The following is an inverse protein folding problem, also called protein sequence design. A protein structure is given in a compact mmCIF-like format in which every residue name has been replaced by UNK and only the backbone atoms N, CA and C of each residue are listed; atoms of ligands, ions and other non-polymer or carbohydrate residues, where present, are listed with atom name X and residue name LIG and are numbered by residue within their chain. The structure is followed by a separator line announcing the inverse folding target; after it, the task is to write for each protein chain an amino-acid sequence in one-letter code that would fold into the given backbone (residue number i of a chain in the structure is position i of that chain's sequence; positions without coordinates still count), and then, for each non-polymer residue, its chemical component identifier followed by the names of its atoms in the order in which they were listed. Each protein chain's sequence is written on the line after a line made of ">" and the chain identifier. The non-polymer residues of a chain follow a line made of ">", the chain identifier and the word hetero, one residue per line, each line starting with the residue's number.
data_IF_658559787979
#
_entry.id   IF_658559787979
#
_cell.length_a   1.000
_cell.length_b   1.000
_cell.length_c   1.000
_cell.angle_alpha   90.00
_cell.angle_beta   90.00
_cell.angle_gamma   90.00
#
_symmetry.space_group_name_H-M   'P 1'
#
loop_
_entity.id
_entity.type
_entity.pdbx_description
1 polymer ?
#
# COMPACT_ATOMS: atom_id res chain seq x y z
N UNK A 1 -44.77 1.92 29.89
CA UNK A 1 -43.30 1.69 29.56
C UNK A 1 -43.20 2.35 28.09
N UNK A 2 -43.46 3.44 28.08
CA UNK A 2 -43.21 4.05 26.30
C UNK A 2 -42.76 5.19 26.28
N UNK A 3 -42.09 5.70 27.17
CA UNK A 3 -41.78 7.35 27.61
C UNK A 3 -40.09 7.46 27.78
N UNK A 4 -39.37 6.33 27.49
CA UNK A 4 -37.38 6.46 28.15
C UNK A 4 -36.89 6.50 26.58
N UNK A 5 -37.64 6.09 25.30
CA UNK A 5 -36.74 6.25 23.65
C UNK A 5 -36.45 7.61 23.23
N UNK A 6 -37.15 8.23 23.59
CA UNK A 6 -36.34 10.09 23.17
C UNK A 6 -35.37 10.90 23.80
N UNK A 7 -34.31 10.10 24.73
CA UNK A 7 -33.64 11.18 25.76
C UNK A 7 -32.27 11.34 24.70
N UNK A 8 -32.01 11.36 23.76
CA UNK A 8 -31.07 11.66 23.27
C UNK A 8 -31.08 12.69 21.77
N UNK A 9 -32.09 13.74 22.29
CA UNK A 9 -32.06 14.84 20.74
C UNK A 9 -30.65 15.48 21.19
N UNK A 10 -29.81 15.41 20.08
CA UNK A 10 -28.62 16.00 20.02
C UNK A 10 -29.01 17.04 20.02
N UNK A 11 -28.54 18.26 20.39
CA UNK A 11 -28.85 19.76 20.79
C UNK A 11 -28.83 20.59 19.46
N UNK A 12 -29.76 21.04 19.15
CA UNK A 12 -29.45 22.02 17.65
C UNK A 12 -29.12 23.13 17.94
N UNK A 13 -28.21 24.09 16.94
CA UNK A 13 -28.15 25.22 17.05
C UNK A 13 -29.26 26.19 17.14
N UNK A 14 -30.56 25.91 17.48
CA UNK A 14 -31.52 26.46 18.53
C UNK A 14 -31.84 26.12 19.50
N UNK A 15 -31.14 25.15 20.30
CA UNK A 15 -31.44 24.79 21.55
C UNK A 15 -30.32 25.73 22.44
N UNK A 16 -29.02 25.85 21.64
CA UNK A 16 -27.53 26.81 22.02
C UNK A 16 -28.49 28.75 21.75
N UNK A 17 -29.05 28.88 21.13
CA UNK A 17 -29.96 30.06 20.67
C UNK A 17 -30.77 30.37 21.79
N UNK A 18 -31.79 29.74 21.86
CA UNK A 18 -32.62 29.48 23.30
C UNK A 18 -31.67 30.09 24.35
N UNK A 19 -30.89 28.96 24.70
CA UNK A 19 -30.11 29.08 26.46
C UNK A 19 -29.07 30.33 25.93
N UNK A 20 -28.59 30.84 25.16
CA UNK A 20 -27.52 31.67 24.82
C UNK A 20 -28.56 33.38 24.65
N UNK A 21 -29.96 33.12 24.54
CA UNK A 21 -30.53 34.38 24.52
C UNK A 21 -30.21 35.03 23.16
N UNK A 22 -30.16 34.59 21.88
CA UNK A 22 -29.61 35.09 20.78
C UNK A 22 -29.99 35.00 19.47
N UNK A 23 -30.65 35.63 18.52
CA UNK A 23 -30.66 34.78 17.26
C UNK A 23 -29.95 33.13 16.97
N UNK A 24 -30.14 32.33 16.15
CA UNK A 24 -29.72 31.30 15.95
C UNK A 24 -29.27 31.60 15.00
N UNK A 25 -29.10 32.48 13.80
CA UNK A 25 -27.49 33.70 13.11
C UNK A 25 -26.40 33.61 13.44
N UNK A 26 -26.70 34.29 15.02
CA UNK A 26 -25.56 34.66 16.01
C UNK A 26 -24.70 33.70 16.41
N UNK A 27 -25.27 32.59 16.86
CA UNK A 27 -24.59 31.63 17.07
C UNK A 27 -23.61 30.88 16.49
N UNK A 28 -24.66 30.66 15.10
CA UNK A 28 -24.28 30.41 13.79
C UNK A 28 -22.55 30.84 13.30
N UNK A 29 -22.89 32.42 13.39
CA UNK A 29 -21.69 32.97 12.92
C UNK A 29 -20.67 33.11 14.40
N UNK A 30 -20.66 32.86 15.50
CA UNK A 30 -19.74 32.93 16.58
C UNK A 30 -19.21 31.51 16.88
N UNK A 31 -20.15 30.17 16.55
CA UNK A 31 -19.35 29.10 15.93
C UNK A 31 -18.62 28.24 14.61
N UNK A 32 -19.15 29.28 13.70
CA UNK A 32 -18.28 29.17 12.31
C UNK A 32 -17.37 30.37 11.92
N UNK A 33 -16.90 31.16 13.00
CA UNK A 33 -16.01 32.12 13.37
C UNK A 33 -16.22 33.32 11.95
N UNK A 34 -17.51 33.58 11.35
CA UNK A 34 -17.85 34.22 10.39
C UNK A 34 -17.34 35.73 10.52
N UNK A 35 -16.77 35.92 9.82
CA UNK A 35 -16.12 37.85 9.64
C UNK A 35 -16.99 38.14 8.77
N UNK A 36 -18.08 39.19 9.89
CA UNK A 36 -19.14 39.96 9.00
C UNK A 36 -19.14 41.34 9.33
N UNK A 37 -19.85 42.39 8.68
CA UNK A 37 -19.98 43.74 9.01
C UNK A 37 -20.44 44.22 10.28
N UNK A 38 -20.82 42.69 11.36
CA UNK A 38 -21.96 43.27 12.52
C UNK A 38 -20.83 42.53 13.47
N UNK A 39 -20.18 43.02 14.11
CA UNK A 39 -19.20 42.52 15.21
C UNK A 39 -19.72 41.86 16.32
N UNK A 40 -19.89 40.79 16.48
CA UNK A 40 -20.76 39.96 18.21
C UNK A 40 -19.62 40.52 19.15
N UNK A 41 -20.28 41.10 20.19
CA UNK A 41 -19.80 41.60 21.48
C UNK A 41 -18.57 40.31 22.38
N UNK A 42 -17.67 40.14 22.67
CA UNK A 42 -17.10 39.41 23.55
C UNK A 42 -17.76 38.96 24.39
N UNK A 43 -18.86 39.76 25.71
CA UNK A 43 -19.79 39.45 26.49
C UNK A 43 -20.69 38.27 25.89
N UNK A 44 -21.24 38.62 24.57
CA UNK A 44 -21.88 37.56 23.91
C UNK A 44 -21.50 36.51 23.19
N UNK A 45 -20.31 36.47 22.95
CA UNK A 45 -19.07 35.40 22.50
C UNK A 45 -19.20 34.28 23.94
N UNK A 46 -18.74 34.58 24.58
CA UNK A 46 -18.71 33.77 26.24
C UNK A 46 -20.03 33.31 26.45
N UNK A 47 -21.36 33.43 26.94
CA UNK A 47 -22.54 33.57 26.18
C UNK A 47 -22.86 32.11 25.93
N UNK A 48 -22.63 32.23 24.55
CA UNK A 48 -22.90 31.50 23.67
C UNK A 48 -22.05 30.09 23.61
N UNK A 49 -20.73 30.27 24.13
CA UNK A 49 -19.38 29.49 24.53
C UNK A 49 -19.70 28.60 25.60
N UNK A 50 -20.67 29.44 26.64
CA UNK A 50 -21.03 28.81 27.94
C UNK A 50 -22.32 27.59 27.77
N UNK A 51 -23.40 28.15 26.89
CA UNK A 51 -24.18 27.66 26.25
C UNK A 51 -23.65 25.73 25.88
N UNK A 52 -22.88 26.42 24.71
CA UNK A 52 -22.45 25.15 24.24
C UNK A 52 -22.66 24.08 24.94
N UNK A 53 -20.93 24.63 26.17
CA UNK A 53 -20.45 23.23 27.43
C UNK A 53 -21.76 22.88 27.86
N UNK A 54 -22.62 23.25 28.28
CA UNK A 54 -23.75 23.04 29.11
C UNK A 54 -24.70 22.23 28.44
N UNK A 55 -24.84 22.44 27.25
CA UNK A 55 -25.64 21.65 26.41
C UNK A 55 -24.75 20.35 25.88
N UNK A 56 -23.27 20.31 26.35
CA UNK A 56 -22.53 19.14 25.50
C UNK A 56 -22.84 19.39 24.05
N UNK A 57 -23.01 20.43 23.37
CA UNK A 57 -22.97 21.06 22.06
C UNK A 57 -21.85 20.60 21.18
N UNK A 58 -21.89 19.79 20.31
CA UNK A 58 -21.06 19.67 19.62
C UNK A 58 -21.14 20.06 18.03
N UNK A 59 -20.17 21.16 17.34
CA UNK A 59 -20.51 21.33 16.14
C UNK A 59 -20.91 20.31 15.11
N UNK A 60 -21.48 20.20 14.64
CA UNK A 60 -21.79 19.34 13.83
C UNK A 60 -20.92 19.02 12.50
N UNK A 61 -20.07 18.33 12.11
CA UNK A 61 -19.06 18.05 11.15
C UNK A 61 -20.05 17.92 9.99
N UNK A 62 -20.66 17.36 9.74
CA UNK A 62 -21.75 17.79 8.04
C UNK A 62 -22.35 18.87 8.18
N UNK A 63 -22.50 20.20 9.61
CA UNK A 63 -23.50 21.33 9.15
C UNK A 63 -22.36 22.14 8.87
N UNK A 64 -21.16 21.65 9.10
CA UNK A 64 -19.53 22.62 8.69
C UNK A 64 -19.67 21.85 7.11
N UNK A 65 -19.63 21.20 6.46
CA UNK A 65 -19.95 20.90 5.16
C UNK A 65 -20.77 21.25 4.24
N UNK A 66 -22.20 21.66 4.95
CA UNK A 66 -23.45 22.21 4.07
C UNK A 66 -22.61 23.19 3.76
N UNK A 67 -22.06 24.05 4.08
CA UNK A 67 -22.04 25.47 3.45
C UNK A 67 -20.53 25.78 2.95
N UNK A 68 -20.35 24.64 2.24
CA UNK A 68 -19.27 25.14 1.35
C UNK A 68 -17.54 24.98 1.74
N UNK A 69 -17.24 24.19 3.21
CA UNK A 69 -16.22 24.27 3.54
C UNK A 69 -15.74 22.96 3.27
N UNK A 70 -14.86 23.07 3.27
CA UNK A 70 -13.12 21.50 3.39
C UNK A 70 -13.70 20.78 4.70
N UNK A 71 -13.63 19.11 4.73
CA UNK A 71 -14.23 18.26 5.25
C UNK A 71 -13.13 18.73 6.56
N UNK A 72 -12.20 18.91 6.42
CA UNK A 72 -10.63 19.14 7.29
C UNK A 72 -10.19 17.58 7.64
N UNK A 73 -11.08 16.68 6.48
CA UNK A 73 -10.51 15.22 6.90
C UNK A 73 -9.55 14.76 5.59
N UNK A 74 -8.37 13.54 5.69
CA UNK A 74 -7.26 13.21 4.50
C UNK A 74 -7.77 11.49 4.93
N UNK A 75 -7.75 11.17 3.38
CA UNK A 75 -7.71 9.49 3.65
C UNK A 75 -6.34 8.81 3.11
N UNK A 76 -6.50 7.83 4.35
CA UNK A 76 -5.52 7.09 4.35
C UNK A 76 -5.32 5.93 3.42
N UNK A 77 -5.26 5.34 2.53
CA UNK A 77 -5.80 4.45 1.42
C UNK A 77 -4.59 3.24 1.30
N UNK A 78 -5.07 2.28 1.91
CA UNK A 78 -4.34 0.99 1.75
C UNK A 78 -4.95 0.00 1.30
N UNK A 79 -4.46 -0.49 -0.29
CA UNK A 79 -5.02 -1.26 -1.15
C UNK A 79 -4.97 -2.97 -0.32
N UNK A 80 -5.69 -3.57 -0.52
CA UNK A 80 -5.01 -4.73 0.15
C UNK A 80 -3.98 -5.54 -0.38
N UNK A 81 -3.22 -5.45 0.83
CA UNK A 81 -1.84 -6.16 0.49
C UNK A 81 -1.97 -7.83 0.35
N UNK A 82 -2.46 -8.27 0.96
CA UNK A 82 -3.08 -10.01 0.05
C UNK A 82 -3.12 -9.94 -1.08
N UNK A 83 -3.05 -9.13 -1.83
CA UNK A 83 -2.94 -9.01 -3.54
C UNK A 83 -1.70 -9.42 -3.71
N UNK A 84 -0.73 -8.82 -2.68
CA UNK A 84 1.03 -9.06 -3.20
C UNK A 84 1.32 -9.69 -2.41
N UNK A 85 0.98 -10.03 -1.32
CA UNK A 85 1.63 -11.08 -0.11
C UNK A 85 0.22 -11.55 0.74
N UNK A 86 -0.27 -12.87 -0.14
CA UNK A 86 -1.37 -13.55 0.15
C UNK A 86 -1.46 -13.88 2.20
N UNK A 87 -0.13 -14.74 2.19
CA UNK A 87 0.24 -14.82 3.61
C UNK A 87 0.45 -13.43 5.09
N UNK A 88 0.00 -12.24 4.16
CA UNK A 88 0.76 -11.58 5.39
C UNK A 88 -0.79 -10.49 5.36
N UNK A 89 -1.65 -9.80 6.45
CA UNK A 89 -2.16 -8.97 7.07
C UNK A 89 -2.00 -7.63 6.38
N UNK A 90 -3.33 -6.93 5.88
CA UNK A 90 -2.90 -5.89 5.04
C UNK A 90 -2.28 -4.31 5.78
N UNK A 91 -2.62 -4.45 7.06
CA UNK A 91 -2.02 -3.49 7.75
C UNK A 91 -0.85 -4.13 8.89
N UNK A 92 0.11 -4.75 8.60
CA UNK A 92 1.33 -5.98 9.51
C UNK A 92 2.30 -4.99 8.96
N UNK A 93 1.96 -4.32 8.04
CA UNK A 93 3.68 -3.74 7.39
C UNK A 93 4.22 -2.73 8.18
N UNK A 94 5.55 -2.98 9.06
CA UNK A 94 5.46 -2.04 9.73
C UNK A 94 6.16 -0.74 9.47
N UNK A 95 6.27 -0.64 7.57
CA UNK A 95 6.97 0.77 7.12
C UNK A 95 5.84 1.46 7.36
N UNK A 96 4.34 0.60 6.92
CA UNK A 96 3.13 1.33 6.90
C UNK A 96 2.73 2.24 8.35
N UNK A 97 2.97 0.93 9.53
CA UNK A 97 2.75 2.07 10.78
C UNK A 97 3.94 2.93 11.02
N UNK A 98 4.55 3.50 10.86
CA UNK A 98 5.64 4.35 10.79
C UNK A 98 5.17 5.12 9.82
N UNK A 99 4.72 5.27 8.62
CA UNK A 99 4.34 6.25 7.76
C UNK A 99 3.02 6.84 8.38
N UNK A 100 1.79 5.87 8.44
CA UNK A 100 0.90 6.71 9.20
C UNK A 100 1.35 7.25 10.78
N UNK A 101 2.00 7.07 11.58
CA UNK A 101 2.67 7.82 12.50
C UNK A 101 3.08 9.30 12.17
N UNK A 102 3.90 9.42 10.79
CA UNK A 102 4.47 10.62 11.05
C UNK A 102 3.32 11.80 9.98
N UNK A 103 1.84 10.89 9.26
CA UNK A 103 0.77 11.38 8.80
C UNK A 103 -0.13 11.67 9.96
N UNK A 104 -0.14 11.00 10.73
CA UNK A 104 -1.14 11.21 12.20
C UNK A 104 -0.62 12.62 12.85
N UNK A 105 1.03 12.41 13.22
CA UNK A 105 1.69 13.73 13.87
C UNK A 105 1.21 14.86 13.09
N UNK A 106 1.56 15.09 11.83
CA UNK A 106 1.25 16.33 10.71
C UNK A 106 -0.06 16.83 10.56
N UNK A 107 -0.89 15.96 10.65
CA UNK A 107 -2.22 16.00 10.53
C UNK A 107 -3.14 16.82 11.55
N UNK A 108 -2.30 16.56 13.01
CA UNK A 108 -2.85 16.74 14.04
C UNK A 108 -2.36 18.54 14.20
N UNK A 109 -1.10 18.51 13.89
CA UNK A 109 -0.31 20.21 13.84
C UNK A 109 -1.56 20.89 12.55
N UNK A 110 -2.20 20.44 11.87
CA UNK A 110 -2.89 21.21 10.67
C UNK A 110 -4.11 20.86 10.88
N UNK A 111 -4.80 20.57 12.29
CA UNK A 111 -6.33 20.27 12.62
C UNK A 111 -6.87 19.31 11.58
N UNK A 112 -6.12 18.67 10.73
CA UNK A 112 -6.83 17.40 9.62
C UNK A 112 -7.06 16.16 10.92
N UNK A 113 -7.86 15.51 10.26
CA UNK A 113 -8.62 14.56 10.69
C UNK A 113 -7.91 13.06 9.92
N UNK A 114 -7.84 12.34 10.43
CA UNK A 114 -7.28 11.31 9.05
C UNK A 114 -8.19 10.18 9.48
N UNK A 115 -8.76 9.57 8.01
CA UNK A 115 -9.70 8.41 8.04
C UNK A 115 -9.26 7.36 7.40
N UNK A 116 -8.60 6.25 8.10
CA UNK A 116 -7.54 4.93 7.22
C UNK A 116 -8.92 4.12 6.56
N UNK A 117 -8.60 4.35 5.39
CA UNK A 117 -8.94 2.95 4.71
C UNK A 117 -8.81 1.68 4.11
N UNK A 118 -9.23 0.96 4.34
CA UNK A 118 -8.70 -0.50 3.88
C UNK A 118 -9.90 -0.49 2.49
N UNK A 119 -8.72 -0.85 1.36
CA UNK A 119 -9.07 -1.30 0.29
C UNK A 119 -9.91 -2.83 -0.15
N UNK A 120 -11.20 -2.87 -0.40
CA UNK A 120 -11.22 -4.57 -1.47
C UNK A 120 -10.24 -4.80 -2.42
N UNK A 121 -10.51 -6.63 -2.79
CA UNK A 121 -10.16 -6.87 -3.86
C UNK A 121 -10.68 -5.91 -5.19
N UNK A 122 -11.53 -5.19 -4.87
CA UNK A 122 -11.84 -3.75 -6.37
C UNK A 122 -11.63 -2.94 -5.91
N UNK A 123 -10.97 -2.39 -5.23
CA UNK A 123 -10.13 -0.69 -4.42
C UNK A 123 -10.49 -0.24 -5.99
N UNK A 124 -9.49 -0.33 -7.11
CA UNK A 124 -9.48 0.16 -8.29
C UNK A 124 -10.87 0.31 -9.10
N UNK A 125 -11.48 -0.90 -9.12
CA UNK A 125 -12.80 -1.74 -9.65
C UNK A 125 -13.77 -0.88 -9.22
N UNK A 126 -14.73 -0.85 -8.35
CA UNK A 126 -15.51 -0.66 -7.33
C UNK A 126 -15.68 0.74 -7.64
N UNK A 127 -14.85 1.65 -7.57
CA UNK A 127 -15.05 3.28 -7.50
C UNK A 127 -15.37 3.75 -6.27
N UNK A 128 -15.66 2.54 -5.35
CA UNK A 128 -16.89 2.99 -3.75
C UNK A 128 -15.80 3.76 -2.76
N UNK A 129 -14.97 4.29 -3.47
CA UNK A 129 -13.90 5.42 -2.87
C UNK A 129 -14.35 6.85 -3.14
N UNK A 130 -14.78 7.02 -4.47
CA UNK A 130 -15.04 8.41 -5.20
C UNK A 130 -15.97 8.49 -4.24
N UNK A 131 -17.15 7.80 -4.03
CA UNK A 131 -17.98 8.18 -2.83
C UNK A 131 -17.46 8.99 -1.85
N UNK A 132 -16.12 8.88 -1.39
CA UNK A 132 -15.52 9.73 0.03
C UNK A 132 -15.33 10.99 -0.33
N UNK A 133 -15.06 11.21 -1.80
CA UNK A 133 -14.96 12.49 -2.39
C UNK A 133 -16.33 13.29 -3.28
N UNK A 134 -17.33 12.61 -3.51
CA UNK A 134 -18.62 12.80 -4.18
C UNK A 134 -18.79 13.51 -2.72
N UNK A 135 -19.45 12.57 -2.02
CA UNK A 135 -19.96 12.64 -0.56
C UNK A 135 -19.59 13.69 0.42
N UNK A 136 -18.02 14.79 -0.06
CA UNK A 136 -17.67 15.49 0.89
C UNK A 136 -16.89 15.41 1.91
N UNK A 137 -16.70 13.96 1.92
CA UNK A 137 -15.88 13.12 2.95
C UNK A 137 -14.48 13.32 3.52
N UNK A 138 -13.84 13.63 2.66
CA UNK A 138 -12.60 13.93 2.75
C UNK A 138 -12.10 14.85 1.54
N UNK A 139 -11.46 15.96 1.77
CA UNK A 139 -10.73 16.50 1.13
C UNK A 139 -9.83 16.68 -0.04
N UNK A 140 -8.79 15.25 0.48
CA UNK A 140 -7.60 14.70 -0.32
C UNK A 140 -7.46 13.51 0.12
N UNK A 141 -6.26 12.21 -0.83
CA UNK A 141 -6.07 11.21 -0.71
C UNK A 141 -4.70 10.82 -0.42
N UNK A 142 -4.10 10.04 0.56
CA UNK A 142 -3.02 9.51 0.35
C UNK A 142 -3.20 8.15 -0.38
N UNK A 143 -2.54 7.73 -0.82
CA UNK A 143 -2.70 5.74 -1.35
C UNK A 143 -1.05 5.36 -0.94
N UNK A 144 -0.93 4.40 0.10
CA UNK A 144 -0.12 3.84 0.20
C UNK A 144 -0.03 2.67 -0.92
N UNK A 145 1.69 1.90 -1.28
CA UNK A 145 1.68 0.89 -1.52
C UNK A 145 0.50 0.57 -2.82
N UNK A 146 0.27 1.22 -3.59
CA UNK A 146 -0.05 1.18 -4.90
C UNK A 146 0.40 0.10 -5.80
N UNK A 147 -0.38 -0.36 -6.63
CA UNK A 147 0.48 -1.62 -7.72
C UNK A 147 0.19 -0.93 -8.94
N UNK A 148 0.64 -1.74 -9.97
CA UNK A 148 0.72 -1.68 -11.31
C UNK A 148 -1.04 -1.17 -12.09
N UNK A 149 -2.10 -2.62 -11.36
CA UNK A 149 -3.41 -2.21 -11.84
C UNK A 149 -4.01 -1.25 -10.86
N UNK A 150 -3.52 -1.00 -10.05
CA UNK A 150 -4.40 0.46 -9.19
C UNK A 150 -3.74 1.72 -10.19
N UNK A 151 -3.16 2.16 -11.40
CA UNK A 151 -3.09 3.37 -12.01
C UNK A 151 -3.76 4.05 -12.51
N UNK A 152 -4.32 3.08 -13.85
CA UNK A 152 -5.40 3.72 -14.29
C UNK A 152 -6.62 5.08 -13.40
N UNK A 153 -7.02 3.98 -12.49
CA UNK A 153 -7.60 4.19 -10.81
C UNK A 153 -7.10 5.72 -10.42
N UNK A 154 -5.81 5.76 -10.13
CA UNK A 154 -4.71 6.97 -9.83
C UNK A 154 -5.27 8.32 -11.00
N UNK A 155 -5.24 7.91 -12.15
CA UNK A 155 -5.36 8.69 -13.21
C UNK A 155 -6.28 9.36 -13.55
N UNK A 156 -7.47 8.35 -13.15
CA UNK A 156 -8.83 8.76 -13.38
C UNK A 156 -9.19 9.94 -11.79
N UNK A 157 -9.09 9.69 -11.02
CA UNK A 157 -8.84 10.96 -9.72
C UNK A 157 -8.26 12.02 -9.97
N UNK A 158 -7.22 12.02 -10.34
CA UNK A 158 -6.47 13.04 -11.22
C UNK A 158 -7.29 13.62 -12.07
N UNK A 159 -7.82 13.26 -13.47
CA UNK A 159 -8.30 13.44 -14.14
C UNK A 159 -9.54 14.05 -13.83
N UNK A 160 -10.62 14.07 -12.46
CA UNK A 160 -11.13 14.62 -11.72
C UNK A 160 -11.26 15.97 -10.99
N UNK A 161 -9.88 15.86 -10.62
CA UNK A 161 -9.47 17.02 -10.58
C UNK A 161 -9.38 16.71 -8.97
N UNK A 162 -9.19 15.11 -8.09
CA UNK A 162 -9.01 14.98 -6.89
C UNK A 162 -7.85 14.93 -6.66
N UNK A 163 -7.33 15.74 -5.37
CA UNK A 163 -6.46 15.70 -4.38
C UNK A 163 -5.93 14.36 -4.01
N UNK A 164 -4.43 13.14 -4.75
CA UNK A 164 -4.24 12.50 -4.59
C UNK A 164 -2.63 12.26 -4.88
N UNK A 165 -2.13 11.81 -3.26
CA UNK A 165 -0.66 11.62 -3.55
C UNK A 165 -0.11 9.67 -3.27
N UNK A 166 0.63 9.19 -4.09
CA UNK A 166 0.28 8.22 -4.02
C UNK A 166 2.20 8.11 -3.01
N UNK A 167 2.29 6.97 -2.33
CA UNK A 167 3.13 6.65 -1.35
C UNK A 167 3.81 5.42 -1.22
N UNK A 168 4.91 5.47 -1.59
CA UNK A 168 5.56 3.79 -1.39
C UNK A 168 5.21 2.58 -1.94
N UNK A 169 4.76 3.01 -3.55
CA UNK A 169 4.17 1.97 -4.35
C UNK A 169 4.85 2.54 -5.52
N UNK A 170 3.34 1.91 -6.67
CA UNK A 170 3.74 2.21 -8.24
C UNK A 170 3.43 3.25 -8.47
N UNK A 171 4.37 4.10 -9.29
CA UNK A 171 3.66 5.71 -10.29
C UNK A 171 3.94 5.25 -11.31
N UNK A 172 3.10 5.16 -12.31
CA UNK A 172 2.88 5.24 -13.88
C UNK A 172 3.01 6.25 -14.45
N UNK A 173 2.25 7.49 -13.80
CA UNK A 173 2.38 9.03 -14.16
C UNK A 173 3.72 9.77 -13.51
N UNK A 174 5.12 9.70 -13.02
CA UNK A 174 6.37 10.11 -12.96
C UNK A 174 6.14 11.73 -12.95
N UNK A 175 5.37 12.38 -13.35
CA UNK A 175 5.05 14.01 -13.34
C UNK A 175 4.49 14.33 -12.66
N UNK A 176 3.40 13.20 -12.01
CA UNK A 176 2.99 14.05 -10.68
C UNK A 176 3.37 13.60 -9.36
N UNK A 177 2.76 14.50 -8.56
CA UNK A 177 3.47 14.36 -7.11
C UNK A 177 3.75 12.79 -6.47
N UNK A 178 4.94 12.19 -5.64
CA UNK A 178 4.88 10.93 -5.38
C UNK A 178 5.67 10.88 -4.53
N UNK A 179 5.91 9.85 -3.46
CA UNK A 179 7.02 9.60 -2.43
C UNK A 179 7.23 8.12 -2.30
N UNK A 180 8.50 8.14 -2.95
CA UNK A 180 8.98 6.87 -3.03
C UNK A 180 9.79 5.89 -2.09
N UNK A 181 10.91 4.69 -1.87
CA UNK A 181 12.55 4.93 -1.38
C UNK A 181 12.65 4.42 -2.82
N UNK A 182 14.21 4.80 -2.82
CA UNK A 182 15.58 3.96 -3.73
C UNK A 182 15.90 2.86 -3.08
N UNK A 183 14.66 2.09 -3.33
CA UNK A 183 14.48 0.35 -3.28
C UNK A 183 15.95 -0.23 -3.97
N UNK A 184 16.71 0.16 -5.42
CA UNK A 184 17.70 0.07 -5.94
C UNK A 184 18.65 0.04 -5.44
N UNK A 185 19.29 1.36 -4.79
CA UNK A 185 19.64 2.12 -4.18
C UNK A 185 20.16 1.50 -3.13
N UNK A 186 18.77 0.70 -2.37
CA UNK A 186 19.13 0.48 -0.64
C UNK A 186 19.46 -1.41 -0.96
N UNK A 187 19.00 -2.02 -1.79
CA UNK A 187 19.65 -3.77 -1.88
C UNK A 187 21.07 -3.53 -3.06
N UNK A 188 21.58 -2.47 -3.81
CA UNK A 188 22.96 -2.43 -4.37
C UNK A 188 23.96 -2.03 -2.83
N UNK A 189 23.23 -1.61 -2.00
CA UNK A 189 24.21 -0.98 -0.86
C UNK A 189 24.39 -2.62 -0.40
N UNK A 190 23.76 -3.38 0.39
CA UNK A 190 23.28 -4.53 0.57
C UNK A 190 24.64 -5.55 -0.11
N UNK A 191 24.42 -5.72 -1.33
CA UNK A 191 24.70 -5.91 -2.50
C UNK A 191 26.49 -6.05 -2.33
N UNK A 192 26.99 -4.80 -2.28
CA UNK A 192 28.54 -4.33 -1.98
C UNK A 192 28.67 -4.48 -0.96
N UNK A 193 27.88 -4.76 0.01
CA UNK A 193 28.43 -4.72 1.38
C UNK A 193 29.26 -6.38 1.51
N UNK A 194 28.53 -7.43 1.07
CA UNK A 194 28.57 -8.87 0.84
C UNK A 194 29.11 -8.86 0.12
N UNK A 195 30.04 -8.31 -0.62
CA UNK A 195 31.03 -8.55 -1.89
C UNK A 195 32.50 -7.77 -1.63
N UNK A 196 32.68 -6.46 -0.91
CA UNK A 196 33.21 -6.10 -0.04
C UNK A 196 33.96 -7.17 1.42
N UNK A 197 32.93 -7.69 1.74
CA UNK A 197 33.11 -8.94 2.81
C UNK A 197 33.88 -9.85 2.37
N UNK A 198 33.90 -10.09 1.03
CA UNK A 198 34.61 -11.51 0.15
C UNK A 198 33.49 -12.36 -0.59
N UNK A 199 32.28 -12.24 -0.57
CA UNK A 199 31.28 -12.79 -0.68
C UNK A 199 31.37 -13.38 -2.62
N UNK A 200 31.86 -14.06 -3.09
CA UNK A 200 31.51 -14.50 -4.04
C UNK A 200 30.36 -15.37 -4.84
N UNK A 201 29.46 -15.79 -3.48
CA UNK A 201 28.35 -17.31 -3.73
C UNK A 201 27.13 -16.60 -3.21
N UNK A 202 26.40 -16.01 -3.87
CA UNK A 202 25.79 -14.81 -3.10
C UNK A 202 23.79 -15.82 -3.89
N UNK A 203 23.19 -16.08 -3.11
CA UNK A 203 21.70 -16.52 -3.37
C UNK A 203 20.49 -15.00 -2.96
N UNK A 204 19.60 -14.45 -3.84
CA UNK A 204 18.81 -13.51 -3.90
C UNK A 204 17.35 -14.08 -3.84
N UNK A 205 16.96 -13.53 -2.03
CA UNK A 205 16.00 -13.80 -1.99
C UNK A 205 14.30 -13.02 -2.36
N UNK A 206 14.24 -13.02 -3.24
CA UNK A 206 13.22 -11.84 -4.12
C UNK A 206 11.81 -11.85 -3.68
N UNK A 207 11.49 -10.80 -3.65
CA UNK A 207 9.71 -10.56 -3.38
C UNK A 207 8.42 -10.81 -4.46
N UNK A 208 7.61 -10.58 -4.22
CA UNK A 208 6.67 -10.53 -5.18
C UNK A 208 6.87 -9.84 -6.73
N UNK A 209 6.58 -9.96 -7.85
CA UNK A 209 7.37 -9.12 -9.13
C UNK A 209 6.00 -8.74 -9.68
N UNK A 210 4.96 -8.22 -8.35
CA UNK A 210 4.24 -7.55 -8.86
C UNK A 210 3.82 -6.49 -7.66
N UNK A 211 4.89 -5.68 -7.24
CA UNK A 211 5.42 -5.43 -6.19
C UNK A 211 6.54 -4.24 -6.52
N UNK A 212 6.60 -3.13 -6.45
CA UNK A 212 7.64 -2.20 -7.11
C UNK A 212 8.76 -2.21 -6.01
N UNK A 213 8.64 -1.92 -4.80
CA UNK A 213 9.63 -2.53 -4.20
C UNK A 213 10.49 -3.60 -4.30
N UNK A 214 9.75 -4.90 -4.10
CA UNK A 214 10.86 -6.06 -4.67
C UNK A 214 11.43 -6.62 -6.05
N UNK A 215 10.43 -5.60 -6.84
CA UNK A 215 11.39 -5.61 -8.13
C UNK A 215 12.77 -4.97 -7.86
N UNK A 216 12.53 -3.47 -7.60
CA UNK A 216 13.51 -2.42 -7.34
C UNK A 216 14.82 -3.03 -6.25
N UNK A 217 14.16 -3.79 -5.78
CA UNK A 217 14.86 -4.33 -4.45
C UNK A 217 15.87 -5.23 -5.30
N UNK A 218 15.14 -6.38 -5.89
CA UNK A 218 15.91 -7.58 -6.65
C UNK A 218 16.62 -6.95 -7.95
N UNK A 219 16.36 -6.05 -8.65
CA UNK A 219 17.26 -5.53 -9.33
C UNK A 219 18.55 -4.90 -9.12
N UNK A 220 18.30 -4.16 -8.06
CA UNK A 220 19.49 -3.18 -7.83
C UNK A 220 20.27 -4.27 -7.49
N UNK A 221 20.01 -5.71 -6.28
CA UNK A 221 21.00 -6.81 -6.12
C UNK A 221 21.40 -7.48 -7.15
N UNK A 222 20.81 -7.97 -8.38
CA UNK A 222 21.10 -8.60 -9.16
C UNK A 222 22.13 -7.35 -10.07
N UNK A 223 21.95 -6.40 -10.40
CA UNK A 223 22.53 -5.97 -10.81
C UNK A 223 24.14 -5.63 -10.73
N UNK A 224 24.33 -5.13 -9.63
CA UNK A 224 25.56 -4.73 -8.26
C UNK A 224 26.12 -6.54 -8.44
N UNK A 225 26.04 -7.45 -8.31
CA UNK A 225 26.38 -8.27 -8.13
C UNK A 225 27.12 -8.96 -9.67
N UNK A 226 26.35 -8.80 -11.20
CA UNK A 226 26.51 -9.07 -12.31
C UNK A 226 27.83 -7.94 -12.54
N UNK A 227 27.13 -6.91 -11.98
CA UNK A 227 28.64 -5.62 -12.49
C UNK A 227 30.42 -5.83 -11.84
N UNK A 228 30.10 -6.44 -10.84
CA UNK A 228 31.17 -7.06 -9.51
C UNK A 228 31.71 -8.39 -10.16
N UNK A 229 31.05 -8.88 -11.32
CA UNK A 229 31.64 -10.91 -11.51
C UNK A 229 31.10 -11.66 -10.76
N UNK A 230 30.05 -11.49 -9.57
CA UNK A 230 29.86 -12.48 -8.68
C UNK A 230 28.72 -13.32 -8.75
N UNK A 231 28.98 -14.52 -8.67
CA UNK A 231 28.22 -15.62 -9.02
C UNK A 231 26.84 -15.51 -8.07
N UNK A 232 25.56 -15.80 -8.39
CA UNK A 232 24.39 -15.22 -7.75
C UNK A 232 23.32 -16.66 -8.36
N UNK A 233 22.27 -16.34 -7.95
CA UNK A 233 21.06 -17.07 -8.27
C UNK A 233 19.84 -16.21 -7.49
N UNK A 234 18.77 -15.91 -7.91
CA UNK A 234 17.74 -15.05 -7.80
C UNK A 234 16.31 -16.59 -7.49
N UNK A 235 15.68 -16.27 -6.63
CA UNK A 235 14.43 -17.09 -6.14
C UNK A 235 13.63 -16.22 -5.76
N UNK A 236 12.07 -16.33 -6.91
CA UNK A 236 10.92 -15.39 -6.55
C UNK A 236 9.94 -15.92 -5.23
N UNK A 237 9.97 -15.45 -4.84
CA UNK A 237 9.15 -15.13 -3.46
C UNK A 237 7.89 -14.32 -2.94
N UNK A 238 7.53 -14.37 -1.79
CA UNK A 238 6.82 -13.30 -1.24
C UNK A 238 7.60 -12.14 0.31
N UNK A 239 7.06 -11.70 0.84
CA UNK A 239 7.45 -10.86 1.66
C UNK A 239 6.96 -11.06 3.30
N UNK A 240 7.39 -12.84 3.52
CA UNK A 240 6.56 -13.52 4.98
C UNK A 240 8.21 -14.49 4.96
N UNK A 241 7.84 -14.68 6.90
CA UNK A 241 8.66 -15.33 7.13
C UNK A 241 8.74 -16.62 7.03
N UNK A 242 7.31 -17.33 6.35
CA UNK A 242 7.03 -18.32 5.92
C UNK A 242 8.10 -18.73 4.39
N UNK A 243 7.96 -17.53 3.77
CA UNK A 243 8.29 -17.89 2.35
C UNK A 243 9.95 -17.92 2.47
N UNK A 244 10.82 -16.77 3.32
CA UNK A 244 11.85 -16.96 3.23
C UNK A 244 12.67 -18.41 3.98
N UNK A 245 11.75 -18.84 4.90
CA UNK A 245 12.20 -20.26 5.58
C UNK A 245 12.20 -21.13 4.61
N UNK A 246 11.15 -21.66 3.95
CA UNK A 246 10.99 -22.88 3.11
C UNK A 246 12.27 -22.54 1.52
N UNK A 247 12.66 -21.25 1.19
CA UNK A 247 13.29 -21.07 0.34
C UNK A 247 14.42 -21.02 0.54
N UNK A 248 15.18 -20.59 1.72
CA UNK A 248 16.61 -21.05 2.43
C UNK A 248 16.50 -22.22 2.63
N UNK A 249 15.51 -23.33 3.24
CA UNK A 249 15.69 -24.73 3.58
C UNK A 249 16.16 -25.41 2.19
N UNK A 250 15.54 -24.83 1.03
CA UNK A 250 15.72 -25.86 0.35
C UNK A 250 17.14 -25.49 -0.60
N UNK A 251 17.73 -24.18 -0.48
CA UNK A 251 18.71 -23.83 -0.36
C UNK A 251 20.05 -23.91 -0.02
N UNK A 252 19.88 -24.12 1.23
CA UNK A 252 20.75 -24.61 2.34
C UNK A 252 20.95 -26.09 2.10
N UNK A 253 19.93 -26.86 1.36
CA UNK A 253 20.04 -28.61 1.67
C UNK A 253 20.85 -28.85 -0.14
N UNK A 254 21.29 -27.60 -0.92
CA UNK A 254 21.91 -28.19 -1.91
C UNK A 254 23.38 -28.08 -2.01
N UNK A 255 24.55 -29.31 -2.60
CA UNK A 255 25.85 -29.53 -2.50
C UNK A 255 26.88 -28.30 -3.08
N UNK A 256 26.14 -27.16 -3.71
CA UNK A 256 26.90 -25.94 -4.15
C UNK A 256 26.10 -25.00 -3.23
N UNK A 257 26.59 -24.55 -1.83
CA UNK A 257 25.95 -23.58 -1.11
C UNK A 257 26.58 -22.16 -1.27
N UNK A 258 25.19 -20.87 -1.28
CA UNK A 258 25.89 -19.63 -1.19
C UNK A 258 26.40 -19.37 0.42
N UNK A 259 27.65 -18.44 0.38
CA UNK A 259 27.78 -17.66 1.40
C UNK A 259 27.17 -16.82 2.04
N UNK A 260 26.42 -16.00 1.45
CA UNK A 260 25.23 -15.24 1.89
C UNK A 260 23.80 -14.97 1.32
N UNK A 261 22.53 -15.24 1.89
CA UNK A 261 21.56 -14.85 1.04
C UNK A 261 20.93 -13.21 1.62
N UNK A 262 20.73 -12.72 -0.02
CA UNK A 262 20.49 -11.22 0.10
C UNK A 262 18.91 -11.35 0.09
N UNK A 263 18.19 -11.25 1.20
CA UNK A 263 16.75 -11.55 1.63
C UNK A 263 15.98 -9.69 1.09
N UNK A 264 15.04 -9.91 0.68
CA UNK A 264 14.01 -8.95 -0.33
C UNK A 264 13.36 -8.24 1.08
N UNK A 265 13.25 -8.59 2.22
CA UNK A 265 13.12 -7.78 3.30
C UNK A 265 13.05 -8.34 4.72
N UNK A 266 13.19 -7.95 6.36
CA UNK A 266 13.89 -8.14 7.45
C UNK A 266 12.89 -9.78 7.77
N UNK A 267 11.81 -9.61 7.65
CA UNK A 267 10.90 -10.78 7.82
C UNK A 267 11.11 -12.02 6.60
N UNK A 268 11.61 -12.09 5.61
CA UNK A 268 12.11 -12.80 4.86
C UNK A 268 13.45 -13.50 5.39
N UNK A 269 14.48 -12.30 5.57
CA UNK A 269 15.67 -12.54 6.15
C UNK A 269 15.37 -13.87 7.42
N UNK A 270 14.69 -13.04 8.80
CA UNK A 270 14.32 -13.65 9.63
C UNK A 270 13.59 -15.44 9.03
N UNK A 271 12.99 -15.99 8.42
CA UNK A 271 13.00 -16.99 8.18
C UNK A 271 13.94 -17.31 7.14
N UNK A 272 14.89 -16.84 6.76
CA UNK A 272 16.05 -17.50 6.46
C UNK A 272 16.69 -17.90 7.51
N UNK A 273 17.10 -16.45 8.51
CA UNK A 273 17.86 -17.68 9.80
C UNK A 273 17.19 -18.58 10.31
N UNK A 274 16.69 -18.48 10.07
CA UNK A 274 15.59 -20.05 10.95
C UNK A 274 15.77 -21.24 10.40
N UNK A 275 15.75 -21.10 9.34
CA UNK A 275 16.01 -22.37 8.49
C UNK A 275 17.41 -22.56 8.52
N UNK A 276 18.41 -21.68 8.47
CA UNK A 276 19.84 -21.70 8.63
C UNK A 276 20.31 -22.80 9.87
N UNK A 277 19.47 -22.08 11.16
CA UNK A 277 19.27 -22.81 12.32
C UNK A 277 19.46 -24.40 12.55
N UNK A 278 17.95 -24.79 11.39
CA UNK A 278 17.50 -25.72 11.70
C UNK A 278 18.72 -26.57 10.90
N UNK A 279 19.67 -26.07 9.55
CA UNK A 279 20.48 -26.76 9.06
C UNK A 279 22.15 -26.89 9.59
N UNK A 280 21.61 -26.61 10.91
CA UNK A 280 23.22 -26.86 11.52
C UNK A 280 24.03 -25.59 11.46
N UNK A 281 23.81 -24.62 10.91
CA UNK A 281 24.42 -22.92 10.58
C UNK A 281 24.34 -22.33 11.29
N UNK A 282 25.66 -21.68 11.52
CA UNK A 282 25.30 -20.37 12.24
C UNK A 282 25.20 -18.86 11.04
N UNK A 283 24.71 -17.94 11.82
CA UNK A 283 24.87 -16.62 11.25
C UNK A 283 25.18 -15.80 12.29
N UNK A 284 26.39 -15.18 11.76
CA UNK A 284 27.18 -14.88 10.39
C UNK A 284 28.30 -15.81 9.95
N UNK A 285 28.49 -17.03 11.20
CA UNK A 285 29.95 -17.37 10.69
C UNK A 285 30.05 -18.71 9.29
N UNK A 286 28.76 -19.25 9.76
CA UNK A 286 28.61 -20.19 8.57
C UNK A 286 28.33 -19.29 7.05
N UNK A 287 27.13 -18.39 7.24
CA UNK A 287 26.35 -18.03 6.47
C UNK A 287 25.80 -16.09 6.69
N UNK A 288 26.55 -15.32 5.32
CA UNK A 288 25.65 -13.90 5.99
C UNK A 288 24.19 -13.82 5.52
N UNK A 289 23.58 -12.99 6.05
CA UNK A 289 21.79 -13.07 6.15
C UNK A 289 21.91 -11.37 5.77
N UNK A 290 21.14 -11.17 4.93
CA UNK A 290 20.30 -9.13 4.79
C UNK A 290 19.03 -9.33 4.66
N UNK A 291 18.70 -8.06 4.90
CA UNK A 291 17.25 -8.10 5.23
C UNK A 291 16.71 -6.70 4.31
N UNK A 292 15.81 -5.81 4.23
CA UNK A 292 15.54 -4.74 4.51
C UNK A 292 14.28 -4.57 5.20
N UNK A 293 14.22 -2.70 5.20
CA UNK A 293 13.59 -2.28 6.35
C UNK A 293 13.92 -1.65 7.58
N UNK A 294 14.58 -2.17 8.16
CA UNK A 294 15.07 -2.51 9.47
C UNK A 294 13.99 -1.96 10.35
N UNK A 295 12.62 -3.57 9.76
CA UNK A 295 11.99 -3.88 10.74
C UNK A 295 12.03 -4.15 12.16
N UNK A 296 12.88 -4.81 12.29
CA UNK A 296 13.08 -5.29 13.64
C UNK A 296 14.59 -5.34 14.50
N UNK A 297 14.33 -3.65 14.54
CA UNK A 297 15.77 -3.20 14.87
C UNK A 297 16.41 -3.04 16.56
N UNK A 298 15.40 -4.43 17.20
CA UNK A 298 15.78 -5.25 18.57
C UNK A 298 16.36 -6.78 18.72
N UNK A 299 16.49 -6.84 17.03
CA UNK A 299 16.35 -8.59 17.03
C UNK A 299 18.07 -8.62 17.51
N UNK A 300 18.12 -9.80 17.82
CA UNK A 300 19.50 -10.51 17.66
C UNK A 300 20.15 -11.77 17.20
N UNK A 301 21.83 -11.98 16.63
CA UNK A 301 22.31 -10.46 16.35
C UNK A 301 21.41 -9.52 15.70
N UNK A 302 21.95 -7.88 15.92
CA UNK A 302 21.42 -7.26 14.97
C UNK A 302 21.08 -7.62 13.44
N UNK A 303 20.45 -7.42 12.46
CA UNK A 303 20.28 -7.22 11.32
C UNK A 303 21.02 -6.69 10.32
N UNK A 304 21.58 -7.03 9.33
CA UNK A 304 22.32 -6.53 8.27
C UNK A 304 21.15 -5.45 7.24
N UNK A 305 20.77 -4.87 7.17
CA UNK A 305 19.06 -4.52 6.17
C UNK A 305 19.63 -2.68 5.76
N UNK A 306 18.65 -2.02 5.33
CA UNK A 306 18.38 -0.91 4.81
C UNK A 306 17.35 -0.31 5.62
N UNK A 307 17.41 0.92 5.71
CA UNK A 307 16.28 1.80 6.44
C UNK A 307 15.89 3.33 5.31
N UNK A 308 14.36 2.91 5.18
CA UNK A 308 13.72 4.60 4.33
C UNK A 308 13.38 5.16 5.99
N UNK A 309 13.67 6.70 5.42
CA UNK A 309 12.58 7.51 6.86
C UNK A 309 11.20 7.71 6.59
N UNK A 310 10.72 6.05 7.01
CA UNK A 310 8.61 6.58 6.45
C UNK A 310 8.18 7.34 7.46
N UNK A 311 8.78 7.76 8.85
CA UNK A 311 8.38 8.89 9.73
C UNK A 311 8.13 10.22 8.82
N UNK A 312 8.95 10.53 8.29
CA UNK A 312 8.86 11.93 7.63
C UNK A 312 7.84 11.91 6.03
N UNK A 313 8.58 10.45 5.58
CA UNK A 313 7.66 9.90 3.88
C UNK A 313 6.31 10.51 4.56
N UNK A 314 6.04 9.89 5.48
CA UNK A 314 4.29 10.28 6.35
C UNK A 314 4.09 11.81 6.20
N UNK A 315 5.12 12.00 6.70
CA UNK A 315 4.64 13.95 7.46
C UNK A 315 4.55 14.88 5.86
N UNK A 316 5.99 14.18 5.24
CA UNK A 316 6.23 15.16 3.94
C UNK A 316 4.71 14.98 2.70
N UNK A 317 4.25 13.52 2.77
CA UNK A 317 2.99 12.76 2.15
C UNK A 317 2.02 13.88 2.72
N UNK A 318 1.32 14.06 3.60
CA UNK A 318 0.81 15.30 4.04
C UNK A 318 1.05 16.38 3.41
N UNK A 319 1.96 17.11 3.90
CA UNK A 319 1.96 18.38 3.77
C UNK A 319 1.86 18.56 1.91
N UNK A 320 2.48 17.69 1.12
CA UNK A 320 2.63 17.91 0.12
C UNK A 320 0.85 17.86 -0.64
N UNK A 321 0.19 16.80 0.00
CA UNK A 321 -1.17 17.02 -0.51
C UNK A 321 -1.99 18.09 0.14
N UNK A 322 -1.89 18.79 1.19
CA UNK A 322 -2.66 19.95 1.79
C UNK A 322 -2.20 21.31 1.02
N UNK A 323 -0.41 21.25 0.27
CA UNK A 323 -0.33 21.92 -0.18
C UNK A 323 -1.31 21.84 -1.25
N UNK A 324 -1.46 20.98 -2.13
CA UNK A 324 -2.28 20.44 -3.72
C UNK A 324 -3.48 21.33 -3.56
N UNK A 325 -4.73 21.14 -2.41
CA UNK A 325 -5.21 21.44 -1.37
C UNK A 325 -5.65 23.05 -1.63
N UNK A 326 -4.52 23.75 -0.58
CA UNK A 326 -4.78 24.72 -1.12
C UNK A 326 -3.98 26.26 -1.92
N UNK A 327 -3.51 25.98 -2.95
CA UNK A 327 -3.06 26.39 -4.20
C UNK A 327 -4.59 26.60 -5.49
N UNK A 328 -4.56 27.44 -6.38
CA UNK A 328 -4.92 27.40 -7.04
C UNK A 328 -4.17 26.87 -8.66
N UNK A 329 -3.10 26.15 -8.08
CA UNK A 329 -2.46 25.62 -9.06
C UNK A 329 -2.88 24.65 -9.61
N UNK A 330 -3.15 24.28 -10.61
CA UNK A 330 -3.70 22.97 -11.25
C UNK A 330 -2.40 21.72 -11.18
N UNK A 331 -2.93 20.65 -10.70
CA UNK A 331 -2.33 19.04 -10.73
C UNK A 331 -1.32 19.10 -11.60
N UNK A 332 -1.37 19.60 -12.85
CA UNK A 332 -0.21 19.42 -13.79
C UNK A 332 0.49 20.62 -13.77
N UNK A 333 0.97 21.86 -12.52
CA UNK A 333 1.79 22.53 -12.55
C UNK A 333 2.41 22.30 -11.36
N UNK A 334 2.18 21.56 -10.25
CA UNK A 334 2.98 21.01 -9.60
C UNK A 334 3.60 20.08 -9.15
N UNK A 335 4.18 20.27 -10.81
CA UNK A 335 5.27 18.89 -11.38
C UNK A 335 6.37 18.27 -10.81
N UNK A 336 6.44 17.20 -10.61
CA UNK A 336 8.04 16.10 -10.59
C UNK A 336 9.01 17.45 -9.55
N UNK A 337 9.12 18.25 -9.40
CA UNK A 337 9.98 19.66 -8.57
C UNK A 337 9.21 18.93 -6.57
N UNK A 338 8.25 17.96 -7.09
CA UNK A 338 7.13 17.89 -5.67
C UNK A 338 7.52 16.38 -5.24
N UNK A 339 8.05 16.02 -5.99
CA UNK A 339 8.03 14.46 -5.92
C UNK A 339 9.22 14.09 -5.37
N UNK A 340 9.45 13.08 -4.22
CA UNK A 340 10.85 12.60 -3.28
C UNK A 340 11.01 11.00 -3.43
N UNK A 341 12.20 11.14 -3.68
CA UNK A 341 12.74 9.80 -3.75
C UNK A 341 13.79 9.70 -2.34
N UNK A 342 13.41 9.43 -1.34
CA UNK A 342 14.21 8.84 0.08
C UNK A 342 15.17 8.06 -0.81
N UNK A 343 16.09 8.56 0.22
CA UNK A 343 17.39 7.38 -0.01
C UNK A 343 17.20 6.48 1.10
N UNK A 344 18.29 5.37 0.52
CA UNK A 344 18.00 4.35 2.08
C UNK A 344 19.16 4.26 2.61
N UNK A 345 19.20 4.33 3.96
CA UNK A 345 20.87 4.34 4.66
C UNK A 345 21.00 2.83 4.97
N UNK A 346 22.20 2.24 4.56
CA UNK A 346 22.53 0.85 5.29
C UNK A 346 22.48 0.77 6.61
N UNK A 347 22.35 -0.46 7.49
CA UNK A 347 21.98 -0.31 9.00
C UNK A 347 22.95 -1.69 8.99
N UNK A 348 24.29 -1.63 9.45
CA UNK A 348 25.25 -2.81 9.07
C UNK A 348 24.60 -3.27 10.93
N UNK A 349 24.29 -4.82 11.36
CA UNK A 349 24.24 -5.65 12.00
C UNK A 349 25.45 -6.65 12.28
N UNK A 350 24.99 -7.68 13.00
CA UNK A 350 25.70 -8.87 13.66
C UNK A 350 25.78 -9.74 12.43
N UNK A 351 24.68 -9.77 11.19
CA UNK A 351 24.32 -11.11 10.78
C UNK A 351 25.12 -11.11 9.15
N UNK A 352 25.84 -10.42 8.76
CA UNK A 352 27.07 -10.65 8.25
C UNK A 352 28.46 -10.92 8.60
N UNK A 353 29.16 -11.14 7.57
CA UNK A 353 30.74 -11.60 7.89
C UNK A 353 31.68 -12.06 6.61
N UNK A 354 33.05 -12.12 7.15
CA UNK A 354 33.37 -12.48 5.84
C UNK A 354 32.92 -14.04 5.54
N UNK A 355 33.30 -14.44 4.33
CA UNK A 355 32.70 -15.88 4.03
C UNK A 355 33.77 -17.06 4.82
N UNK A 356 32.90 -18.22 5.05
CA UNK A 356 34.22 -19.22 5.55
C UNK A 356 34.95 -19.33 5.13
N UNK A 357 36.30 -19.77 6.02
CA UNK A 357 37.71 -20.18 4.47
C UNK A 357 37.28 -21.88 4.70
N UNK A 358 36.91 -22.54 3.47
CA UNK A 358 36.61 -23.46 3.24
C UNK A 358 36.98 -23.47 1.43
N UNK A 359 37.50 -25.21 0.94
CA UNK A 359 37.83 -25.20 -0.43
C UNK A 359 37.22 -24.34 -1.28
N UNK A 360 37.47 -23.83 -2.57
CA UNK A 360 37.30 -23.44 -4.08
C UNK A 360 36.54 -24.05 -4.64
N UNK A 361 35.71 -25.46 -4.12
CA UNK A 361 34.95 -25.46 -5.16
C UNK A 361 34.20 -24.74 -5.79
N UNK A 362 34.64 -24.60 -7.36
CA UNK A 362 34.13 -24.11 -8.29
C UNK A 362 32.59 -24.04 -8.29
N UNK A 363 32.00 -22.91 -8.19
CA UNK A 363 30.32 -22.54 -7.88
C UNK A 363 30.43 -23.11 -9.51
N UNK A 364 30.35 -23.96 -10.17
CA UNK A 364 30.08 -24.07 -11.63
C UNK A 364 28.24 -24.07 -11.81
N UNK A 365 27.95 -22.96 -12.02
CA UNK A 365 26.56 -22.89 -12.36
C UNK A 365 26.47 -21.64 -13.32
N UNK A 366 25.84 -22.85 -14.98
CA UNK A 366 26.29 -22.25 -16.29
C UNK A 366 24.99 -22.16 -16.54
N UNK A 367 23.97 -20.92 -15.74
CA UNK A 367 22.98 -20.13 -16.06
C UNK A 367 22.63 -18.94 -16.05
N UNK A 368 23.92 -18.31 -17.01
CA UNK A 368 23.37 -16.54 -16.96
C UNK A 368 22.25 -16.39 -17.89
N UNK A 369 21.23 -16.38 -17.34
CA UNK A 369 20.23 -15.63 -18.62
C UNK A 369 18.94 -15.72 -17.91
N UNK A 370 17.82 -14.46 -17.23
CA UNK A 370 16.80 -14.48 -17.86
C UNK A 370 16.00 -14.83 -17.98
N UNK A 371 14.87 -14.27 -16.84
CA UNK A 371 13.50 -15.07 -16.74
C UNK A 371 13.36 -16.04 -15.84
N UNK A 372 11.94 -15.92 -15.16
CA UNK A 372 11.63 -17.02 -13.85
C UNK A 372 11.27 -18.07 -14.55
N UNK A 373 11.29 -18.39 -16.03
CA UNK A 373 11.04 -19.76 -16.65
C UNK A 373 12.18 -20.45 -16.48
N UNK A 374 13.18 -20.25 -16.07
CA UNK A 374 14.62 -21.24 -15.96
C UNK A 374 14.94 -21.90 -14.87
N UNK A 375 14.02 -21.10 -13.29
CA UNK A 375 14.37 -22.81 -12.37
C UNK A 375 13.83 -23.74 -12.46
N UNK A 376 14.70 -24.74 -12.19
CA UNK A 376 14.01 -26.00 -11.85
C UNK A 376 12.92 -26.20 -10.67
N UNK A 377 13.02 -25.23 -10.10
CA UNK A 377 11.91 -25.04 -8.84
C UNK A 377 10.52 -24.74 -9.33
N UNK A 378 9.87 -24.02 -10.41
CA UNK A 378 8.83 -23.77 -11.37
C UNK A 378 8.32 -25.29 -12.17
N UNK A 379 7.56 -25.81 -10.52
CA UNK A 379 6.72 -27.00 -11.80
C UNK A 379 5.74 -25.71 -12.72
N UNK A 380 5.71 -26.11 -14.04
CA UNK A 380 4.48 -25.43 -14.27
C UNK A 380 2.87 -26.11 -14.14
N UNK A 381 2.19 -24.83 -13.51
CA UNK A 381 1.03 -25.49 -13.28
C UNK A 381 0.43 -26.18 -14.39
N UNK A 382 -0.68 -26.76 -13.73
CA UNK A 382 -1.36 -27.73 -14.92
C UNK A 382 -1.85 -27.08 -16.23
N UNK A 383 -1.46 -27.34 -17.50
CA UNK A 383 -1.48 -26.94 -18.33
C UNK A 383 -3.24 -26.73 -18.98
N UNK A 384 -4.12 -26.00 -19.03
CA UNK A 384 -5.20 -26.10 -19.22
C UNK A 384 -5.37 -26.89 -20.66
N UNK A 385 -6.26 -28.41 -19.95
CA UNK A 385 -6.50 -29.38 -21.03
C UNK A 385 -6.67 -28.26 -22.12
N UNK A 386 -6.25 -29.25 -23.32
CA UNK A 386 -6.20 -29.07 -24.69
C UNK A 386 -7.90 -29.19 -24.72
N UNK A 387 -8.60 -28.38 -24.81
CA UNK A 387 -10.12 -28.33 -25.46
C UNK A 387 -10.64 -29.43 -26.16
N UNK A 388 -11.20 -30.63 -26.10
CA UNK A 388 -12.29 -31.35 -26.45
C UNK A 388 -12.86 -30.32 -27.73
N UNK A 389 -11.96 -31.39 -28.92
CA UNK A 389 -12.75 -30.56 -30.46
C UNK A 389 -14.26 -30.85 -30.99
N UNK A 390 -14.71 -30.26 -30.19
CA UNK A 390 -16.04 -30.32 -30.70
C UNK A 390 -16.79 -29.21 -30.39
N UNK A 391 -16.20 -27.73 -30.27
CA UNK A 391 -17.25 -26.48 -30.75
C UNK A 391 -16.65 -25.53 -31.51
N UNK A 392 -15.58 -25.78 -32.34
CA UNK A 392 -15.31 -25.16 -34.03
C UNK A 392 -16.22 -25.30 -34.95
N UNK A 393 -17.49 -25.11 -34.94
CA UNK A 393 -18.53 -25.78 -35.83
C UNK A 393 -19.73 -25.11 -35.54
N UNK A 394 -19.72 -24.14 -35.18
CA UNK A 394 -20.70 -23.14 -34.38
C UNK A 394 -20.57 -21.53 -34.68
N UNK A 395 -19.36 -21.10 -35.10
CA UNK A 395 -19.14 -19.56 -35.40
C UNK A 395 -19.02 -19.77 -37.23
N UNK A 396 -20.17 -19.29 -37.94
CA UNK A 396 -19.73 -18.91 -39.42
C UNK A 396 -21.07 -19.67 -40.03
N UNK A 397 -22.08 -19.00 -40.13
CA UNK A 397 -22.66 -19.05 -41.00
C UNK A 397 -24.00 -18.21 -40.41
N UNK A 398 -24.41 -16.97 -40.72
CA UNK A 398 -25.42 -16.05 -40.62
C UNK A 398 -25.29 -14.65 -40.59
N UNK A 399 -24.78 -14.23 -41.81
CA UNK A 399 -24.86 -12.89 -42.48
C UNK A 399 -25.49 -13.39 -43.86
N UNK A 400 -27.20 -12.79 -43.79
CA UNK A 400 -27.36 -12.30 -45.43
C UNK A 400 -28.56 -12.72 -45.83
N UNK A 401 -30.01 -12.27 -46.15
CA UNK A 401 -30.71 -12.38 -46.88
C UNK A 401 -31.83 -12.40 -45.54
N UNK A 402 -32.59 -11.54 -45.43
CA UNK A 402 -33.31 -10.59 -46.24
C UNK A 402 -35.26 -11.21 -45.84
N UNK A 403 -35.82 -9.69 -45.90
CA UNK A 403 -37.51 -9.77 -46.27
C UNK A 403 -38.74 -10.51 -45.37
N UNK A 404 -38.83 -9.57 -44.87
CA UNK A 404 -40.79 -9.73 -44.68
C UNK A 404 -41.85 -10.20 -43.74
N UNK A 405 -42.85 -9.14 -42.99
CA UNK A 405 -43.70 -9.48 -42.41
C UNK A 405 -44.00 -10.77 -41.37
N UNK A 406 -45.12 -10.22 -40.17
CA UNK A 406 -45.74 -9.37 -39.90
C UNK A 406 -46.55 -10.36 -38.72
N UNK A 407 -47.33 -9.02 -37.45
CA UNK A 407 -48.13 -9.45 -36.21
C UNK A 407 -47.23 -10.84 -35.78
N UNK A 408 -47.56 -11.33 -34.67
CA UNK A 408 -48.53 -10.78 -33.21
C UNK A 408 -48.04 -11.42 -31.88
N UNK A 409 -48.07 -10.85 -30.94
CA UNK A 409 -48.47 -11.42 -29.29
C UNK A 409 -49.59 -12.53 -29.42
N UNK A 410 -49.22 -13.44 -28.04
CA UNK A 410 -48.68 -13.14 -26.70
C UNK A 410 -47.88 -14.44 -25.96
N UNK A 411 -47.73 -14.14 -24.81
CA UNK A 411 -46.99 -15.13 -23.61
C UNK A 411 -48.20 -15.47 -23.26
N UNK A 412 -48.56 -16.95 -22.17
CA UNK A 412 -47.85 -16.70 -20.56
C UNK A 412 -46.94 -18.18 -20.36
N UNK A 413 -46.67 -18.27 -19.11
CA UNK A 413 -46.42 -18.78 -18.10
C UNK A 413 -46.52 -20.12 -18.01
N UNK A 414 -45.48 -20.68 -16.95
CA UNK A 414 -45.82 -21.40 -15.34
C UNK A 414 -45.61 -23.03 -15.66
N UNK A 415 -45.24 -23.12 -14.28
CA UNK A 415 -44.90 -24.57 -13.64
C UNK A 415 -43.54 -25.33 -14.01
N UNK A 416 -42.47 -25.35 -12.77
CA UNK A 416 -42.89 -26.62 -11.85
C UNK A 416 -43.00 -27.96 -12.20
N UNK A 417 -42.21 -29.23 -11.63
CA UNK A 417 -41.09 -29.42 -10.76
C UNK A 417 -40.22 -30.93 -10.91
N UNK A 418 -39.34 -30.82 -9.96
CA UNK A 418 -38.91 -32.47 -9.65
C UNK A 418 -37.99 -32.96 -10.39
N UNK A 419 -37.07 -33.68 -9.92
CA UNK A 419 -36.61 -34.53 -9.38
C UNK A 419 -35.18 -35.30 -9.58
N UNK A 420 -34.39 -35.07 -7.97
CA UNK A 420 -34.18 -36.11 -7.39
C UNK A 420 -33.34 -37.38 -8.16
N UNK A 421 -32.77 -37.42 -7.70
CA UNK A 421 -31.95 -38.93 -7.73
C UNK A 421 -31.17 -39.61 -8.40
N UNK A 422 -29.60 -40.14 -8.15
CA UNK A 422 -28.20 -40.59 -8.80
C UNK A 422 -27.89 -41.06 -9.96
N UNK A 423 -26.63 -40.63 -9.62
CA UNK A 423 -25.61 -41.90 -8.83
C UNK A 423 -24.59 -41.29 -8.53
#
# INVERSE_FOLDING_TARGET
>A
MADERNSRKTPSIRDIARAADVAPSTVSRVLNNRATDVAVTEATRKRIWMACSELRYHPNVHAKRLFGRRSQTIAVVVPPLGRVTPSVPDLADPNLANTLSGIVAAATERGQDVLLVRGDAKFASSRKHLSLFRGGTVDGMLIWGAVRSDEAYIRELRAEGWPVVPMNGFVGDETAPHLLVDNRQGAAGLARHLISLGHRRVAILRGPDTAPAAVGRGDGAIATCRDAGVAFRAYPGEFSFGSGFERAQRILRGKSRPTALLCVNDSTALGAIEAATEAGLRVPEDLSVTGADDAFPYYRPRLTTFRAPMYEMGALGLALLLDCLDGPVMWNELRASKSHIFAAELKLGGTTAPPPVGKREEWRWRGTSGTAAECPCVRPGPRPSAGDPSSRQQRRRTESAEAGCDRSHPSPANCISAESERE
#
